data_IF_288861097324
#
_entry.id   IF_288861097324
#
_cell.length_a   1.000
_cell.length_b   1.000
_cell.length_c   1.000
_cell.angle_alpha   90.00
_cell.angle_beta   90.00
_cell.angle_gamma   90.00
#
_symmetry.space_group_name_H-M   'P 1'
#
loop_
_entity.id
_entity.type
_entity.pdbx_description
1 polymer ?
#
# COMPACT_ATOMS: atom_id res chain seq x y z
N UNK A 1 23.79 -3.62 10.24
CA UNK A 1 22.39 -2.58 10.18
C UNK A 1 21.50 -3.35 9.40
N UNK A 2 20.61 -3.56 10.14
CA UNK A 2 19.10 -4.61 9.69
C UNK A 2 18.77 -4.71 8.33
N UNK A 3 19.11 -5.27 7.41
CA UNK A 3 18.51 -6.00 6.54
C UNK A 3 17.18 -6.55 6.75
N UNK A 4 15.60 -5.32 6.79
CA UNK A 4 14.83 -5.76 6.86
C UNK A 4 14.20 -6.43 5.70
N UNK A 5 14.74 -7.82 5.46
CA UNK A 5 14.27 -8.88 4.29
C UNK A 5 12.44 -8.61 4.43
N UNK A 6 11.81 -7.52 4.36
CA UNK A 6 10.11 -8.53 4.83
C UNK A 6 9.91 -9.15 3.62
N UNK A 7 10.14 -10.43 3.91
CA UNK A 7 10.03 -11.79 3.37
C UNK A 7 8.67 -11.79 2.65
N UNK A 8 9.11 -12.75 1.55
CA UNK A 8 8.49 -12.79 0.56
C UNK A 8 6.68 -12.25 0.47
N UNK A 9 6.93 -11.23 0.14
CA UNK A 9 5.52 -10.64 -0.02
C UNK A 9 5.44 -10.45 -1.50
N UNK A 10 4.58 -11.42 -2.35
CA UNK A 10 4.11 -11.38 -3.25
C UNK A 10 2.99 -10.07 -3.34
N UNK A 11 3.68 -8.95 -4.17
CA UNK A 11 3.09 -8.14 -4.52
C UNK A 11 1.86 -8.30 -6.05
N UNK A 12 0.68 -7.68 -6.33
CA UNK A 12 -0.31 -8.52 -7.25
C UNK A 12 -0.67 -6.65 -8.11
N UNK A 13 -1.00 -6.78 -9.21
CA UNK A 13 -1.91 -5.22 -9.42
C UNK A 13 -2.96 -5.76 -9.23
N UNK A 14 -4.05 -4.85 -8.75
CA UNK A 14 -5.11 -5.00 -8.79
C UNK A 14 -6.30 -5.91 -9.33
N UNK A 15 -6.02 -6.07 -10.47
CA UNK A 15 -6.37 -6.63 -12.02
C UNK A 15 -6.02 -7.81 -11.76
N UNK A 16 -5.16 -8.24 -11.07
CA UNK A 16 -4.11 -9.93 -10.99
C UNK A 16 -4.93 -10.42 -9.42
N UNK A 17 -5.74 -10.10 -8.47
CA UNK A 17 -5.97 -10.14 -7.34
C UNK A 17 -7.22 -10.91 -7.60
N UNK A 18 -7.38 -11.63 -6.70
CA UNK A 18 -8.45 -12.65 -6.14
C UNK A 18 -9.67 -12.14 -6.58
N UNK A 19 -10.70 -12.96 -7.48
CA UNK A 19 -11.91 -12.28 -8.00
C UNK A 19 -12.49 -11.65 -6.89
N UNK A 20 -12.49 -12.47 -5.74
CA UNK A 20 -13.59 -11.85 -4.40
C UNK A 20 -12.69 -10.64 -3.68
N UNK A 21 -11.26 -10.29 -3.69
CA UNK A 21 -10.73 -9.80 -3.14
C UNK A 21 -10.79 -7.85 -4.36
N UNK A 22 -10.51 -8.33 -5.82
CA UNK A 22 -10.38 -7.60 -6.73
C UNK A 22 -12.01 -6.76 -6.55
N UNK A 23 -13.26 -7.49 -6.44
CA UNK A 23 -14.54 -6.67 -6.40
C UNK A 23 -14.65 -5.67 -5.47
N UNK A 24 -14.45 -6.11 -4.43
CA UNK A 24 -14.24 -5.32 -3.14
C UNK A 24 -13.80 -3.96 -3.10
N UNK A 25 -12.33 -3.90 -3.83
CA UNK A 25 -11.25 -3.02 -3.87
C UNK A 25 -11.96 -2.35 -4.89
N UNK A 26 -12.38 -2.85 -6.21
CA UNK A 26 -12.83 -1.97 -7.53
C UNK A 26 -14.28 -1.34 -6.93
N UNK A 27 -14.62 -1.85 -6.30
CA UNK A 27 -15.71 -1.18 -5.56
C UNK A 27 -15.97 -0.18 -4.90
N UNK A 28 -14.62 -0.38 -3.78
CA UNK A 28 -14.45 0.61 -3.23
C UNK A 28 -13.97 1.73 -3.88
N UNK A 29 -12.75 2.21 -4.89
CA UNK A 29 -12.41 2.39 -5.75
C UNK A 29 -13.40 3.67 -6.68
N UNK A 30 -14.48 3.01 -7.26
CA UNK A 30 -15.17 3.56 -7.93
C UNK A 30 -16.31 5.03 -6.98
N UNK A 31 -16.34 4.05 -5.93
CA UNK A 31 -17.04 5.18 -4.85
C UNK A 31 -16.18 6.16 -4.25
N UNK A 32 -14.51 5.53 -4.62
CA UNK A 32 -14.05 7.13 -4.37
C UNK A 32 -12.68 7.46 -5.51
N UNK A 33 -13.63 7.94 -6.40
CA UNK A 33 -12.95 8.10 -8.06
C UNK A 33 -11.90 9.55 -7.78
N UNK A 34 -11.67 10.56 -6.80
CA UNK A 34 -11.05 11.47 -6.58
C UNK A 34 -9.58 10.85 -5.54
N UNK A 35 -9.89 9.97 -5.28
CA UNK A 35 -8.63 9.73 -3.96
C UNK A 35 -7.28 8.99 -4.56
N UNK A 36 -6.00 9.26 -3.68
CA UNK A 36 -4.98 8.56 -4.27
C UNK A 36 -4.77 7.58 -4.44
N UNK A 37 -5.66 6.59 -4.27
CA UNK A 37 -5.42 5.21 -4.38
C UNK A 37 -6.33 4.81 -5.79
N UNK A 38 -7.59 5.71 -6.14
CA UNK A 38 -8.11 5.19 -7.49
C UNK A 38 -7.84 5.97 -8.31
N UNK A 39 -6.69 6.91 -8.47
CA UNK A 39 -6.02 7.90 -9.43
C UNK A 39 -4.54 6.77 -9.42
N UNK A 40 -4.02 6.39 -8.90
CA UNK A 40 -2.60 5.66 -8.73
C UNK A 40 -3.09 4.57 -9.08
N UNK A 41 -3.59 3.32 -8.27
CA UNK A 41 -3.81 1.91 -8.75
C UNK A 41 -2.62 1.10 -7.59
N UNK A 42 -2.06 1.53 -6.49
CA UNK A 42 -1.45 0.93 -5.97
C UNK A 42 -1.16 -0.64 -6.23
N UNK A 43 -0.19 -0.94 -6.35
CA UNK A 43 0.24 -2.72 -5.76
C UNK A 43 -0.54 -3.40 -4.56
N UNK A 44 -0.67 -3.88 -4.59
CA UNK A 44 -2.15 -5.00 -3.29
C UNK A 44 -0.39 -6.17 -3.09
N UNK A 45 0.06 -5.82 -1.53
CA UNK A 45 0.73 -6.65 -1.04
C UNK A 45 0.20 -7.37 0.35
N UNK A 46 0.60 -8.38 0.38
CA UNK A 46 0.26 -9.40 2.42
C UNK A 46 1.53 -9.68 2.83
N UNK A 47 1.18 -9.32 3.76
CA UNK A 47 2.50 -9.99 4.80
C UNK A 47 1.85 -10.39 5.97
N UNK A 48 1.93 -11.48 6.63
CA UNK A 48 1.03 -12.08 6.87
C UNK A 48 -0.65 -12.08 7.24
N UNK A 49 -1.16 -10.83 8.10
CA UNK A 49 -2.40 -11.23 7.98
C UNK A 49 -2.88 -9.34 7.16
N UNK A 50 -1.44 -8.57 7.04
CA UNK A 50 -1.94 -6.94 6.86
C UNK A 50 -1.31 -7.13 5.32
N UNK A 51 -2.77 -6.47 5.12
CA UNK A 51 -2.76 -5.92 3.73
C UNK A 51 -1.81 -4.63 3.34
N UNK A 52 -0.94 -4.45 2.05
CA UNK A 52 -0.54 -3.00 1.95
C UNK A 52 0.08 -2.84 0.64
N UNK A 53 -1.47 -1.64 -0.15
CA UNK A 53 -1.08 -0.91 -0.93
C UNK A 53 0.08 -0.25 -1.29
N UNK A 54 1.01 -0.35 -1.66
CA UNK A 54 2.01 0.79 -2.08
C UNK A 54 2.60 0.79 -3.81
N UNK A 55 3.01 1.82 -3.77
CA UNK A 55 3.34 2.82 -5.19
C UNK A 55 5.10 2.19 -5.38
N UNK A 56 5.56 1.49 -6.64
CA UNK A 56 6.97 1.52 -7.07
C UNK A 56 6.85 0.02 -7.22
N UNK A 57 7.98 -0.17 -7.19
CA UNK A 57 8.76 -1.60 -7.77
C UNK A 57 9.17 -2.00 -5.99
N UNK A 58 9.59 -1.33 -5.64
CA UNK A 58 9.61 -1.77 -3.70
C UNK A 58 8.55 -1.08 -2.98
N UNK A 59 8.27 -1.83 -1.92
CA UNK A 59 7.79 -1.49 0.01
C UNK A 59 8.62 -0.05 -0.25
N UNK A 60 8.45 1.33 -0.16
CA UNK A 60 8.61 2.25 0.49
C UNK A 60 8.12 2.97 1.58
N UNK A 61 8.40 3.25 2.66
CA UNK A 61 8.16 3.81 3.55
C UNK A 61 7.68 5.18 3.36
N UNK A 62 5.89 5.55 3.68
CA UNK A 62 5.26 6.21 3.24
C UNK A 62 4.59 6.60 2.16
N UNK A 63 5.06 5.81 1.23
CA UNK A 63 4.14 5.55 -0.33
C UNK A 63 3.34 4.00 0.18
N UNK A 64 3.05 3.74 1.57
CA UNK A 64 2.20 2.51 1.37
C UNK A 64 1.17 2.66 2.43
N UNK A 65 0.04 1.68 2.93
CA UNK A 65 -0.88 2.00 3.62
C UNK A 65 -0.49 0.58 4.23
N UNK A 66 -1.32 0.27 5.53
CA UNK A 66 -1.47 -0.49 6.25
C UNK A 66 -3.16 -0.90 6.63
N UNK A 67 -3.64 -2.44 6.55
CA UNK A 67 -4.65 -2.76 7.04
C UNK A 67 -5.16 -4.15 7.18
N UNK A 68 -6.04 -4.57 8.00
CA UNK A 68 -6.51 -6.13 8.15
C UNK A 68 -7.28 -6.27 7.17
N UNK A 69 -7.92 -5.47 6.27
CA UNK A 69 -8.76 -5.43 4.98
C UNK A 69 -8.00 -4.65 3.46
N UNK A 70 -8.25 -5.58 2.52
CA UNK A 70 -7.99 -4.85 1.23
C UNK A 70 -8.71 -3.23 1.22
N UNK A 71 -10.00 -2.92 2.01
CA UNK A 71 -10.09 -1.20 1.99
C UNK A 71 -9.63 -0.36 3.23
N UNK A 72 -9.41 -0.97 4.27
CA UNK A 72 -9.05 -0.56 5.78
C UNK A 72 -7.46 -0.09 5.23
N UNK A 73 -6.44 -0.96 4.50
CA UNK A 73 -5.35 -0.51 3.57
C UNK A 73 -5.26 0.85 3.30
N UNK A 74 -6.18 0.38 1.59
CA UNK A 74 -6.44 1.95 0.79
C UNK A 74 -7.19 2.78 1.58
N UNK A 75 -7.75 2.92 2.47
CA UNK A 75 -8.32 4.37 3.39
C UNK A 75 -6.93 4.55 4.27
N UNK A 76 -6.03 3.98 5.02
CA UNK A 76 -4.78 4.46 5.15
C UNK A 76 -3.44 4.85 4.51
N UNK A 77 -3.52 4.19 3.44
CA UNK A 77 -3.13 4.38 2.14
C UNK A 77 -3.80 6.15 1.58
N UNK A 78 -4.44 6.48 1.56
CA UNK A 78 -5.00 7.66 1.35
C UNK A 78 -5.33 8.59 2.13
N UNK A 79 -5.09 8.14 3.34
CA UNK A 79 -4.84 9.38 4.51
C UNK A 79 -3.43 9.61 4.61
N UNK A 80 -2.64 9.13 3.99
CA UNK A 80 -0.97 9.37 4.81
C UNK A 80 -0.48 9.16 3.38
N UNK A 81 -1.08 9.55 2.30
CA UNK A 81 -0.23 9.92 0.79
C UNK A 81 0.52 10.95 0.30
N UNK A 82 -0.18 12.11 1.51
CA UNK A 82 0.28 13.42 1.23
C UNK A 82 1.02 13.84 2.48
N UNK A 83 1.69 13.02 3.54
CA UNK A 83 2.47 12.77 4.21
C UNK A 83 3.93 12.59 3.91
N UNK A 84 5.22 13.39 4.46
CA UNK A 84 6.52 13.41 3.97
C UNK A 84 7.21 11.83 4.40
N UNK A 85 7.34 10.90 3.15
CA UNK A 85 8.13 9.46 3.82
C UNK A 85 9.10 10.11 4.57
N UNK A 86 9.33 10.04 6.23
CA UNK A 86 9.66 9.93 7.29
C UNK A 86 10.82 8.69 6.89
N UNK A 87 11.93 8.83 6.15
CA UNK A 87 12.61 7.97 6.36
C UNK A 87 13.53 8.15 7.49
N UNK A 88 13.54 7.09 8.54
CA UNK A 88 14.18 6.49 9.52
C UNK A 88 15.81 6.59 9.23
N UNK A 89 16.32 6.34 7.95
CA UNK A 89 17.56 6.12 7.34
C UNK A 89 18.21 7.30 7.26
N UNK A 90 17.87 8.64 7.73
CA UNK A 90 18.23 9.55 8.03
C UNK A 90 19.61 9.95 9.22
N UNK A 91 20.27 9.03 8.96
CA UNK A 91 21.78 9.18 10.11
C UNK A 91 22.62 10.73 9.96
N UNK A 92 22.00 11.02 11.37
CA UNK A 92 23.01 12.50 11.72
C UNK A 92 23.19 13.76 10.84
N UNK A 93 23.24 14.79 11.84
CA UNK A 93 23.61 16.14 11.79
C UNK A 93 23.80 16.37 10.68
N UNK A 94 23.15 17.82 10.32
CA UNK A 94 23.55 19.28 10.26
C UNK A 94 22.97 20.07 10.78
#
# INVERSE_FOLDING_TARGET
MLHARFLGVTSLAIEELPYAIKEDVEEYLERHPRSPAARLRPKMGMADDVWLPFIGTELREGASGLGQTPRAALEDFNRHFMEPLISRNGSGRA
#
